data_IF_844972766305
#
_entry.id   IF_844972766305
#
_cell.length_a   1.000
_cell.length_b   1.000
_cell.length_c   1.000
_cell.angle_alpha   90.00
_cell.angle_beta   90.00
_cell.angle_gamma   90.00
#
_symmetry.space_group_name_H-M   'P 1'
#
loop_
_entity.id
_entity.type
_entity.pdbx_description
1 polymer ?
#
# COMPACT_ATOMS: atom_id res chain seq x y z
N UNK A 1 -3.54 -13.33 15.71
CA UNK A 1 -3.09 -12.69 16.84
C UNK A 1 -1.97 -11.69 16.89
N UNK A 2 -2.05 -10.19 17.08
CA UNK A 2 -0.92 -9.61 16.67
C UNK A 2 0.02 -10.04 18.28
N UNK A 3 0.91 -10.45 17.82
CA UNK A 3 2.25 -10.63 18.83
C UNK A 3 3.61 -9.86 18.87
N UNK A 4 3.19 -8.91 18.06
CA UNK A 4 4.65 -8.28 17.29
C UNK A 4 5.80 -9.28 16.98
N UNK A 5 5.38 -10.72 16.31
CA UNK A 5 5.72 -11.51 15.44
C UNK A 5 5.65 -11.32 14.39
N UNK A 6 6.55 -10.84 13.19
CA UNK A 6 6.45 -10.62 11.99
C UNK A 6 6.65 -11.56 10.72
N UNK A 7 6.19 -12.26 9.83
CA UNK A 7 6.60 -13.22 9.25
C UNK A 7 7.75 -12.54 7.78
N UNK A 8 7.94 -11.01 8.22
CA UNK A 8 8.72 -10.47 7.13
C UNK A 8 8.93 -8.62 7.93
N UNK A 9 9.89 -8.22 7.52
CA UNK A 9 10.09 -6.94 7.70
C UNK A 9 8.79 -6.22 7.77
N UNK A 10 8.13 -5.71 9.20
CA UNK A 10 6.90 -4.90 8.86
C UNK A 10 6.62 -3.73 7.87
N UNK A 11 7.71 -3.35 7.42
CA UNK A 11 8.04 -1.70 6.77
C UNK A 11 7.28 -2.04 5.57
N UNK A 12 6.51 -1.02 5.01
CA UNK A 12 5.65 -1.74 3.93
C UNK A 12 6.23 -0.69 2.68
N UNK A 13 7.93 -1.72 2.40
CA UNK A 13 8.35 -0.72 0.93
C UNK A 13 8.15 -2.31 0.00
N UNK A 14 8.03 -1.76 -1.28
CA UNK A 14 7.91 -2.48 -2.17
C UNK A 14 8.76 -4.00 -2.40
N UNK A 15 9.88 -4.17 -1.59
CA UNK A 15 10.32 -5.42 -1.69
C UNK A 15 9.27 -6.36 -0.47
N UNK A 16 8.71 -5.68 0.38
CA UNK A 16 7.91 -6.50 1.38
C UNK A 16 6.79 -6.88 0.77
N UNK A 17 6.39 -6.16 -0.43
CA UNK A 17 5.01 -6.10 -0.67
C UNK A 17 4.73 -7.45 -1.70
N UNK A 18 5.46 -8.45 -2.19
CA UNK A 18 5.82 -9.30 -3.17
C UNK A 18 4.29 -10.09 -3.17
N UNK A 19 3.65 -10.00 -1.69
CA UNK A 19 2.61 -11.30 -1.98
C UNK A 19 1.32 -10.20 -2.19
N UNK A 20 1.40 -8.96 -1.88
CA UNK A 20 -0.08 -8.29 -2.08
C UNK A 20 0.06 -7.66 -3.59
N UNK A 21 0.80 -7.76 -3.61
CA UNK A 21 1.36 -7.59 -5.80
C UNK A 21 0.80 -8.40 -6.38
N UNK A 22 1.03 -9.56 -6.06
CA UNK A 22 0.25 -11.11 -6.58
C UNK A 22 -0.64 -10.87 -6.43
N UNK A 23 -1.38 -11.12 -5.25
CA UNK A 23 -2.68 -11.21 -5.08
C UNK A 23 -3.46 -10.22 -5.66
N UNK A 24 -3.02 -8.86 -5.71
CA UNK A 24 -4.02 -7.63 -6.60
C UNK A 24 -4.35 -7.96 -7.80
N UNK A 25 -3.41 -8.34 -8.50
CA UNK A 25 -2.91 -8.92 -9.91
C UNK A 25 -4.31 -10.37 -10.03
N UNK A 26 -3.86 -11.27 -9.29
CA UNK A 26 -4.41 -12.82 -9.19
C UNK A 26 -6.29 -12.72 -9.25
N UNK A 27 -6.49 -11.46 -8.21
CA UNK A 27 -7.90 -11.02 -7.71
C UNK A 27 -8.35 -10.17 -8.98
N UNK A 28 -7.86 -9.73 -10.02
CA UNK A 28 -8.44 -8.68 -10.67
C UNK A 28 -8.54 -7.29 -10.00
N UNK A 29 -8.26 -6.87 -8.61
CA UNK A 29 -8.26 -5.90 -7.34
C UNK A 29 -7.82 -4.47 -8.48
N UNK A 30 -8.96 -3.51 -8.08
CA UNK A 30 -8.32 -2.20 -8.73
C UNK A 30 -7.38 -1.61 -7.74
N UNK A 31 -7.09 -1.90 -6.46
CA UNK A 31 -6.48 -1.79 -5.60
C UNK A 31 -6.17 -2.59 -4.24
N UNK A 32 -4.81 -2.29 -3.92
CA UNK A 32 -3.99 -3.06 -2.83
C UNK A 32 -3.39 -2.00 -1.67
N UNK A 33 -3.72 -1.98 -0.52
CA UNK A 33 -3.25 -1.37 0.52
C UNK A 33 -2.46 -1.94 1.81
N UNK A 34 -1.43 -1.53 2.07
CA UNK A 34 -0.60 -2.11 3.03
C UNK A 34 -0.11 -1.29 4.24
N UNK A 35 -0.14 -1.32 5.39
CA UNK A 35 0.27 -0.41 6.52
C UNK A 35 1.52 -1.07 7.25
N UNK A 36 2.37 0.06 7.64
CA UNK A 36 3.30 -1.11 8.55
C UNK A 36 2.86 -1.07 10.48
N UNK A 37 3.41 -1.43 11.46
CA UNK A 37 3.29 -2.46 12.54
C UNK A 37 2.32 -1.82 13.12
N UNK A 38 2.60 -0.58 13.44
CA UNK A 38 1.51 1.06 14.16
C UNK A 38 0.80 1.42 13.03
N UNK A 39 0.68 1.33 12.35
CA UNK A 39 -0.56 1.50 11.01
C UNK A 39 -0.60 3.61 10.81
N UNK A 40 0.49 4.39 10.78
CA UNK A 40 0.46 5.42 10.07
C UNK A 40 1.31 5.85 9.29
N UNK A 41 1.62 4.62 8.41
CA UNK A 41 1.89 4.74 6.78
C UNK A 41 1.08 3.86 6.22
N UNK A 42 0.94 3.99 4.78
CA UNK A 42 -0.25 3.69 3.98
C UNK A 42 0.61 3.45 2.19
N UNK A 43 0.95 2.35 2.38
CA UNK A 43 1.64 2.17 0.95
C UNK A 43 0.08 1.42 -0.15
N UNK A 44 0.42 1.93 -1.45
CA UNK A 44 -0.89 1.90 -2.45
C UNK A 44 -0.27 0.96 -3.58
N UNK A 45 -0.95 0.24 -3.94
CA UNK A 45 -0.89 -0.66 -5.42
C UNK A 45 -1.68 -0.79 -6.13
N UNK A 46 -1.27 -0.16 -7.22
CA UNK A 46 -1.99 -0.22 -8.66
C UNK A 46 -2.95 -1.87 -8.76
N UNK A 47 -3.86 -2.04 -9.52
CA UNK A 47 -4.22 -3.19 -10.45
C UNK A 47 -3.45 -3.67 -10.79
N UNK A 48 -2.71 -3.20 -11.51
CA UNK A 48 -1.24 -3.73 -12.15
C UNK A 48 -0.36 -4.65 -11.09
N UNK A 49 -0.60 -4.40 -9.96
CA UNK A 49 0.45 -4.96 -8.98
C UNK A 49 1.70 -4.22 -9.21
N UNK A 50 1.70 -2.79 -9.23
CA UNK A 50 2.65 -1.87 -9.29
C UNK A 50 2.85 -0.83 -7.88
N UNK A 51 3.97 -1.12 -6.78
CA UNK A 51 3.54 0.13 -5.87
C UNK A 51 3.57 1.20 -6.49
N UNK A 52 2.46 2.15 -5.70
CA UNK A 52 3.03 3.55 -5.82
C UNK A 52 3.61 4.30 -5.12
N UNK A 53 4.74 4.77 -5.36
CA UNK A 53 5.33 5.64 -4.67
C UNK A 53 4.82 6.39 -3.26
N UNK A 54 5.43 6.53 -2.22
CA UNK A 54 4.96 6.94 -0.96
C UNK A 54 4.58 8.51 -1.25
N UNK A 55 5.52 9.32 -2.02
CA UNK A 55 4.77 10.44 -2.22
C UNK A 55 3.57 10.84 -2.95
N UNK A 56 3.14 9.60 -3.44
CA UNK A 56 1.93 9.88 -4.32
C UNK A 56 0.77 9.55 -3.44
N UNK A 57 0.81 9.05 -2.00
CA UNK A 57 0.02 8.97 -1.52
C UNK A 57 -0.73 10.17 -1.08
N UNK A 58 0.30 11.51 -0.75
CA UNK A 58 0.62 12.05 0.18
C UNK A 58 -0.58 13.50 -1.33
N UNK A 59 -0.15 13.06 -2.08
CA UNK A 59 -0.31 14.05 -3.78
C UNK A 59 -1.65 14.20 -4.36
N UNK A 60 -1.78 12.27 -4.12
CA UNK A 60 -3.51 12.36 -4.74
C UNK A 60 -4.45 12.62 -3.59
N UNK A 61 -4.54 12.24 -1.95
CA UNK A 61 -5.07 12.94 -1.16
C UNK A 61 -5.06 13.85 -1.41
N UNK A 62 -3.66 15.25 -1.79
CA UNK A 62 -4.74 16.13 -1.88
C UNK A 62 -5.12 17.26 -2.80
N UNK A 63 -4.75 15.86 -4.14
CA UNK A 63 -5.58 16.46 -5.47
C UNK A 63 -6.61 15.94 -4.91
N UNK A 64 -7.33 14.83 -4.49
CA UNK A 64 -8.67 14.70 -4.36
C UNK A 64 -9.29 15.63 -3.32
N UNK A 65 -8.96 16.20 -2.27
CA UNK A 65 -9.29 17.37 -1.25
C UNK A 65 -9.71 18.76 -1.87
N UNK A 66 -7.97 19.13 -2.56
CA UNK A 66 -8.22 20.24 -3.16
C UNK A 66 -8.40 20.61 -4.55
N UNK A 67 -8.39 19.81 -5.27
CA UNK A 67 -8.98 19.59 -6.53
C UNK A 67 -11.02 19.88 -7.20
N UNK A 68 -11.71 19.51 -6.22
CA UNK A 68 -12.25 19.78 -6.36
C UNK A 68 -12.98 21.38 -5.85
N UNK A 69 -12.18 22.45 -5.59
CA UNK A 69 -12.55 23.88 -5.73
C UNK A 69 -12.71 23.99 -7.00
#
# INVERSE_FOLDING_TARGET
RPDGDFPRDPEPTPRNLGVLRRLVVRHRADVGFAQDADADRLAVIDGRGRPIGEDYTLALATLFVLGNR
#
